data_IF_921824069000
#
_entry.id   IF_921824069000
#
_cell.length_a   1.000
_cell.length_b   1.000
_cell.length_c   1.000
_cell.angle_alpha   90.00
_cell.angle_beta   90.00
_cell.angle_gamma   90.00
#
_symmetry.space_group_name_H-M   'P 1'
#
loop_
_entity.id
_entity.type
_entity.pdbx_description
1 polymer ?
#
# COMPACT_ATOMS: atom_id res chain seq x y z
N UNK A 1 39.00 14.63 -23.59
CA UNK A 1 37.84 15.66 -23.25
C UNK A 1 36.43 15.88 -22.89
N UNK A 2 36.17 16.19 -22.15
CA UNK A 2 34.64 15.76 -21.64
C UNK A 2 33.35 15.84 -22.48
N UNK A 3 32.80 15.28 -23.12
CA UNK A 3 31.57 14.96 -23.94
C UNK A 3 30.88 14.83 -22.87
N UNK A 4 30.06 15.71 -22.05
CA UNK A 4 29.29 14.99 -20.61
C UNK A 4 28.18 14.35 -20.78
N UNK A 5 27.65 13.51 -20.61
CA UNK A 5 26.09 13.07 -20.65
C UNK A 5 25.11 13.59 -19.98
N UNK A 6 24.50 14.73 -20.52
CA UNK A 6 23.84 15.69 -19.92
C UNK A 6 22.43 14.74 -20.42
N UNK A 7 21.31 14.17 -19.30
CA UNK A 7 20.51 13.46 -19.53
C UNK A 7 19.79 14.84 -20.60
N UNK A 8 18.66 14.09 -21.67
CA UNK A 8 17.69 14.93 -21.92
C UNK A 8 17.32 15.65 -21.09
N UNK A 9 17.20 17.00 -20.99
CA UNK A 9 16.65 17.57 -19.55
C UNK A 9 14.81 17.79 -20.42
N UNK A 10 13.99 16.95 -20.08
CA UNK A 10 12.40 16.69 -20.25
C UNK A 10 12.40 18.03 -19.69
N UNK A 11 12.38 19.04 -20.31
CA UNK A 11 11.68 20.66 -20.12
C UNK A 11 11.38 20.75 -21.36
N UNK A 12 11.28 20.42 -22.62
CA UNK A 12 11.21 20.78 -24.29
C UNK A 12 9.92 20.47 -24.37
N UNK A 13 8.88 19.84 -23.62
CA UNK A 13 7.44 20.05 -23.46
C UNK A 13 6.51 21.21 -23.11
N UNK A 14 6.14 22.44 -23.65
CA UNK A 14 5.45 23.21 -22.97
C UNK A 14 4.65 22.49 -22.10
N UNK A 15 4.46 22.82 -20.94
CA UNK A 15 3.66 22.43 -20.04
C UNK A 15 2.08 22.39 -20.32
N UNK A 16 1.26 22.05 -20.46
CA UNK A 16 -0.14 22.38 -21.33
C UNK A 16 -1.34 22.77 -20.33
N UNK A 17 -0.69 22.85 -19.18
CA UNK A 17 -1.51 22.69 -17.79
C UNK A 17 -0.64 24.64 -17.20
N UNK A 18 -1.93 25.36 -17.05
CA UNK A 18 -1.85 27.01 -16.67
C UNK A 18 -1.20 26.63 -15.60
N UNK A 19 -0.55 27.64 -14.82
CA UNK A 19 -0.12 27.45 -13.38
C UNK A 19 -1.41 27.32 -12.36
N UNK A 20 -1.96 27.46 -12.50
CA UNK A 20 -3.56 26.83 -11.66
C UNK A 20 -4.11 25.67 -11.73
N UNK A 21 -3.74 25.00 -12.89
CA UNK A 21 -4.30 23.40 -12.85
C UNK A 21 -3.22 22.47 -12.30
N UNK A 22 -1.91 22.94 -12.62
CA UNK A 22 -1.02 22.24 -11.93
C UNK A 22 -0.80 22.16 -10.05
N UNK A 23 -1.28 24.01 -9.86
CA UNK A 23 -1.43 23.83 -7.83
C UNK A 23 -2.95 23.09 -8.11
N UNK A 24 -3.67 22.88 -8.57
CA UNK A 24 -4.96 22.10 -8.20
C UNK A 24 -5.09 20.58 -8.10
N UNK A 25 -4.08 20.01 -9.07
CA UNK A 25 -3.25 18.69 -9.40
C UNK A 25 -2.89 18.74 -7.92
N UNK A 26 -2.00 19.27 -7.17
CA UNK A 26 -0.66 19.10 -6.70
C UNK A 26 -1.81 19.08 -5.21
N UNK A 27 -2.47 19.93 -5.08
CA UNK A 27 -3.90 19.99 -3.93
C UNK A 27 -4.92 18.51 -4.00
N UNK A 28 -5.04 18.06 -4.79
CA UNK A 28 -5.82 16.84 -5.24
C UNK A 28 -4.74 15.76 -5.08
N UNK A 29 -3.68 15.34 -5.29
CA UNK A 29 -3.09 14.46 -5.19
C UNK A 29 -2.54 14.34 -3.68
N UNK A 30 -2.34 15.43 -2.77
CA UNK A 30 -1.55 15.38 -1.74
C UNK A 30 -3.41 15.18 -0.85
N UNK A 31 -3.72 15.26 -0.91
CA UNK A 31 -5.21 14.96 -0.56
C UNK A 31 -5.27 13.63 -0.61
N UNK A 32 -5.28 13.19 -1.71
CA UNK A 32 -5.25 11.31 -2.14
C UNK A 32 -4.33 10.54 -1.40
N UNK A 33 -3.20 11.30 -1.12
CA UNK A 33 -2.43 10.87 -0.13
C UNK A 33 -2.84 10.52 0.97
N UNK A 34 -3.26 11.72 1.88
CA UNK A 34 -3.28 11.77 2.97
C UNK A 34 -4.95 11.08 3.21
N UNK A 35 -5.77 10.79 2.43
CA UNK A 35 -6.72 9.08 2.45
C UNK A 35 -6.28 8.87 2.26
N UNK A 36 -5.04 7.80 1.80
CA UNK A 36 -4.68 6.75 1.57
C UNK A 36 -3.71 6.16 3.23
N UNK A 37 -3.15 7.26 3.78
CA UNK A 37 -2.90 7.11 4.75
C UNK A 37 -3.39 6.67 6.01
N UNK A 38 -4.61 7.97 6.29
CA UNK A 38 -5.75 7.58 7.20
C UNK A 38 -6.43 6.05 6.94
N UNK A 39 -6.61 5.78 5.54
CA UNK A 39 -7.46 4.79 5.37
C UNK A 39 -6.22 3.40 6.01
N UNK A 40 -4.73 3.14 5.31
CA UNK A 40 -3.96 2.43 6.23
C UNK A 40 -3.98 2.43 7.60
N UNK A 41 -3.64 3.92 8.24
CA UNK A 41 -3.89 3.83 9.74
C UNK A 41 -5.25 3.16 9.92
N UNK A 42 -6.10 2.99 9.31
CA UNK A 42 -8.06 2.61 10.26
C UNK A 42 -7.70 1.16 10.09
N UNK A 43 -6.61 0.34 8.86
CA UNK A 43 -7.09 -0.90 8.18
C UNK A 43 -6.47 -1.59 8.76
N UNK A 44 -5.35 -1.01 9.92
CA UNK A 44 -4.09 -1.47 10.41
C UNK A 44 -4.81 -2.56 11.16
N UNK A 45 -5.53 -1.83 12.10
CA UNK A 45 -6.03 -2.34 13.32
C UNK A 45 -7.53 -3.43 12.66
N UNK A 46 -7.73 -3.22 11.27
CA UNK A 46 -8.18 -4.61 10.83
C UNK A 46 -7.70 -5.65 10.47
N UNK A 47 -6.55 -5.70 9.76
CA UNK A 47 -5.42 -6.92 9.83
C UNK A 47 -4.81 -7.35 10.75
N UNK A 48 -4.57 -6.33 11.67
CA UNK A 48 -3.80 -7.17 13.34
C UNK A 48 -4.73 -7.04 14.67
N UNK A 49 -6.23 -7.10 14.34
CA UNK A 49 -6.66 -7.19 15.10
C UNK A 49 -7.29 -8.85 15.36
N UNK A 50 -6.48 -9.48 16.52
CA UNK A 50 -7.00 -10.99 16.87
C UNK A 50 -8.62 -11.30 16.81
N UNK A 51 -9.20 -10.21 16.95
CA UNK A 51 -10.92 -10.24 16.85
C UNK A 51 -11.40 -10.95 15.44
N UNK A 52 -10.82 -10.71 14.57
CA UNK A 52 -11.09 -10.71 13.16
C UNK A 52 -9.96 -12.32 12.47
N UNK A 53 -10.24 -13.76 13.12
CA UNK A 53 -9.18 -14.60 12.68
C UNK A 53 -9.69 -14.72 11.22
N UNK A 54 -10.14 -14.39 10.69
CA UNK A 54 -9.78 -14.73 8.71
C UNK A 54 -8.36 -13.89 8.23
N UNK A 55 -8.11 -13.13 8.79
CA UNK A 55 -6.62 -12.65 8.38
C UNK A 55 -5.38 -13.01 9.05
N UNK A 56 -5.94 -13.92 10.17
CA UNK A 56 -4.91 -14.41 11.24
C UNK A 56 -4.67 -16.07 10.83
N UNK A 57 -4.77 -16.38 9.67
CA UNK A 57 -5.06 -17.96 9.55
C UNK A 57 -3.80 -18.42 8.89
N UNK A 58 -2.88 -18.59 9.84
CA UNK A 58 -1.77 -18.96 10.22
C UNK A 58 -2.31 -20.84 9.65
N UNK A 59 -1.55 -21.19 8.87
CA UNK A 59 -1.91 -22.91 8.49
C UNK A 59 -0.89 -23.39 9.47
N UNK A 60 -1.42 -24.23 10.22
CA UNK A 60 -1.26 -25.35 11.68
C UNK A 60 -0.46 -26.36 10.87
N UNK A 61 0.69 -26.66 11.19
CA UNK A 61 0.74 -28.14 10.52
C UNK A 61 1.10 -29.29 11.95
N UNK A 62 0.27 -28.99 12.94
CA UNK A 62 0.46 -30.12 13.99
C UNK A 62 -0.11 -31.11 13.60
N UNK A 63 0.53 -32.00 13.81
CA UNK A 63 0.33 -33.72 13.64
C UNK A 63 -1.03 -33.52 14.85
N UNK A 64 -2.28 -33.90 14.04
CA UNK A 64 -3.25 -34.39 15.12
C UNK A 64 -3.41 -35.44 15.22
N UNK A 65 -2.36 -36.17 16.37
CA UNK A 65 -2.91 -37.68 16.66
C UNK A 65 -4.18 -37.97 16.39
N UNK A 66 -4.39 -39.42 15.69
CA UNK A 66 -5.88 -39.95 15.95
C UNK A 66 -6.07 -40.05 17.92
N UNK A 67 -7.14 -38.93 18.32
CA UNK A 67 -7.20 -39.74 19.64
C UNK A 67 -8.07 -41.11 19.40
N UNK A 68 -7.40 -42.12 20.12
CA UNK A 68 -8.00 -43.16 20.49
C UNK A 68 -9.37 -43.24 21.25
N UNK A 69 -10.71 -43.06 20.54
CA UNK A 69 -11.74 -42.81 20.97
C UNK A 69 -11.96 -44.51 22.02
N UNK A 70 -11.43 -44.63 23.39
CA UNK A 70 -11.91 -45.72 24.12
C UNK A 70 -13.07 -46.31 23.72
N UNK A 71 -13.78 -46.69 23.04
CA UNK A 71 -14.77 -47.84 22.72
C UNK A 71 -15.09 -48.93 24.10
N UNK A 72 -15.87 -48.81 24.81
CA UNK A 72 -16.62 -49.49 26.11
C UNK A 72 -15.87 -49.09 27.34
#
# INVERSE_FOLDING_TARGET
MASTYSLPSDYTEDNPFTKKEISLFIVIYTFCVVMLIVMYEHLMPVINNPTYPHYNKVPSFDFVAPQQTPGF
#
